data_IF_208123445327
#
_entry.id   IF_208123445327
#
_cell.length_a   1.000
_cell.length_b   1.000
_cell.length_c   1.000
_cell.angle_alpha   90.00
_cell.angle_beta   90.00
_cell.angle_gamma   90.00
#
_symmetry.space_group_name_H-M   'P 1'
#
loop_
_entity.id
_entity.type
_entity.pdbx_description
1 polymer ?
#
# COMPACT_ATOMS: atom_id res chain seq x y z
N UNK A 1 13.10 0.08 11.04
CA UNK A 1 11.86 0.04 10.36
C UNK A 1 11.26 0.64 9.47
N UNK A 2 11.34 0.38 8.42
CA UNK A 2 10.56 0.63 6.86
C UNK A 2 9.64 -0.42 6.52
N UNK A 3 8.45 0.67 6.17
CA UNK A 3 7.39 0.14 5.76
C UNK A 3 7.61 -0.07 4.02
N UNK A 4 7.62 -1.17 3.88
CA UNK A 4 7.35 -1.65 2.16
C UNK A 4 5.95 -1.12 1.41
N UNK A 5 6.19 -0.74 0.23
CA UNK A 5 4.99 -0.95 -0.20
C UNK A 5 4.94 -1.79 -1.66
N UNK A 6 4.35 -2.57 -1.88
CA UNK A 6 3.63 -3.73 -2.70
C UNK A 6 2.53 -3.37 -3.43
N UNK A 7 2.68 -3.09 -5.00
CA UNK A 7 1.61 -2.97 -5.92
C UNK A 7 1.41 -3.70 -7.09
N UNK A 8 0.47 -4.80 -6.87
CA UNK A 8 0.47 -5.21 -8.49
C UNK A 8 -0.64 -4.67 -9.31
N UNK A 9 -0.01 -5.14 -10.32
CA UNK A 9 -0.39 -4.59 -11.52
C UNK A 9 -0.70 -5.43 -12.90
N UNK A 10 -2.00 -5.38 -13.39
CA UNK A 10 -1.61 -6.02 -14.93
C UNK A 10 -1.39 -5.06 -15.65
N UNK A 11 -0.61 -5.09 -16.94
CA UNK A 11 0.03 -4.70 -18.00
C UNK A 11 -0.88 -4.58 -19.15
N UNK A 12 -0.76 -3.93 -19.90
CA UNK A 12 -1.05 -4.10 -21.40
C UNK A 12 0.18 -3.64 -22.24
N UNK A 13 0.39 -4.75 -23.08
CA UNK A 13 1.52 -4.70 -24.01
C UNK A 13 1.72 -4.74 -25.69
N UNK A 14 1.84 -4.17 -26.24
CA UNK A 14 1.54 -4.26 -27.92
C UNK A 14 3.34 -3.76 -28.23
N UNK A 15 3.60 -4.98 -29.31
CA UNK A 15 5.21 -4.20 -29.68
C UNK A 15 6.05 -3.79 -28.88
N UNK A 16 6.63 -3.14 -28.62
CA UNK A 16 7.33 -1.80 -27.43
C UNK A 16 6.93 -1.10 -26.93
N UNK A 17 5.29 -0.67 -26.91
CA UNK A 17 4.59 0.22 -26.11
C UNK A 17 4.26 -0.59 -24.82
N UNK A 18 4.39 -0.51 -23.64
CA UNK A 18 3.55 -1.07 -22.22
C UNK A 18 3.04 0.31 -21.40
N UNK A 19 1.80 -0.53 -20.76
CA UNK A 19 1.56 0.79 -19.53
C UNK A 19 0.34 -0.02 -18.65
N UNK A 20 -0.14 0.37 -17.59
CA UNK A 20 -0.71 -0.15 -16.90
C UNK A 20 -2.29 -0.42 -17.37
N UNK A 21 -2.78 -1.50 -17.27
CA UNK A 21 -4.17 -1.73 -17.38
C UNK A 21 -5.39 -2.15 -16.12
N UNK A 22 -4.87 -2.21 -14.97
CA UNK A 22 -5.17 -2.79 -13.56
C UNK A 22 -4.74 -2.77 -12.31
N UNK A 23 -4.84 -2.59 -11.56
CA UNK A 23 -4.21 -2.60 -10.23
C UNK A 23 -5.43 -4.09 -10.14
N UNK A 24 -4.24 -4.89 -9.33
CA UNK A 24 -4.72 -6.37 -8.93
C UNK A 24 -5.18 -6.76 -7.41
N UNK A 25 -3.82 -6.15 -6.95
CA UNK A 25 -3.80 -6.31 -5.05
C UNK A 25 -2.29 -4.73 -5.48
N UNK A 26 -2.81 -4.73 -3.59
CA UNK A 26 -2.36 -3.90 -3.22
C UNK A 26 -1.71 -4.14 -1.63
N UNK A 27 -0.23 -3.56 -0.92
CA UNK A 27 -0.27 -3.88 -0.06
C UNK A 27 0.70 -3.35 0.85
N UNK A 28 0.28 -3.29 2.47
CA UNK A 28 1.17 -2.18 3.27
C UNK A 28 1.82 -3.68 4.04
N UNK A 29 3.47 -4.03 3.31
CA UNK A 29 4.18 -4.89 4.04
C UNK A 29 5.32 -4.37 4.73
N UNK A 30 5.71 -5.16 5.72
CA UNK A 30 5.99 -4.51 7.31
C UNK A 30 7.49 -5.75 7.31
N UNK A 31 8.31 -5.14 7.76
CA UNK A 31 9.84 -5.47 7.45
C UNK A 31 9.80 -6.06 9.22
N UNK A 32 10.29 -7.43 9.16
CA UNK A 32 10.15 -8.43 10.59
C UNK A 32 11.58 -7.64 11.37
N UNK A 33 12.12 -7.16 12.10
CA UNK A 33 13.40 -6.94 12.61
C UNK A 33 13.00 -7.02 14.21
N UNK A 34 12.48 -8.55 14.61
CA UNK A 34 13.02 -9.13 16.02
C UNK A 34 11.11 -8.77 17.07
N UNK A 35 10.80 -8.04 16.17
CA UNK A 35 9.60 -7.74 17.19
C UNK A 35 7.83 -7.23 16.24
N UNK A 36 6.81 -8.08 16.37
CA UNK A 36 5.61 -7.68 15.45
C UNK A 36 5.26 -6.02 15.94
N UNK A 37 5.61 -5.35 14.99
CA UNK A 37 5.00 -3.99 14.78
C UNK A 37 3.62 -4.22 14.08
N UNK A 38 2.64 -3.06 14.58
CA UNK A 38 1.14 -3.02 14.03
C UNK A 38 0.82 -1.68 13.63
N UNK A 39 0.20 -1.30 12.49
CA UNK A 39 0.00 0.36 11.77
C UNK A 39 -1.30 0.29 12.31
N UNK A 40 -1.83 1.28 12.64
CA UNK A 40 -3.17 2.27 12.97
C UNK A 40 -3.31 2.90 11.69
N UNK A 41 -4.18 3.67 11.20
CA UNK A 41 -3.83 4.28 10.13
C UNK A 41 -4.50 3.93 8.13
N UNK A 42 -4.23 4.51 7.72
CA UNK A 42 -4.70 4.25 6.17
C UNK A 42 -3.69 4.24 5.10
N UNK A 43 -4.00 3.26 4.27
CA UNK A 43 -2.96 3.09 2.89
C UNK A 43 -4.25 3.28 1.88
N UNK A 44 -3.80 4.18 0.88
CA UNK A 44 -4.43 4.98 -0.28
C UNK A 44 -3.87 4.63 -1.39
N UNK A 45 -4.26 3.94 -2.80
CA UNK A 45 -3.67 3.90 -3.89
C UNK A 45 -5.10 4.38 -4.58
N UNK A 46 -4.27 5.06 -5.53
CA UNK A 46 -4.85 5.92 -6.96
C UNK A 46 -4.64 5.50 -8.23
N UNK A 47 -5.61 5.05 -8.97
CA UNK A 47 -4.72 4.47 -10.63
C UNK A 47 -4.92 5.67 -11.38
N UNK A 48 -4.10 7.10 -11.47
CA UNK A 48 -4.37 8.24 -12.16
C UNK A 48 -4.24 8.22 -13.30
N UNK A 49 -3.87 7.35 -13.70
CA UNK A 49 -3.72 7.10 -15.48
C UNK A 49 -2.83 5.87 -15.82
N UNK A 50 -2.88 5.21 -16.93
CA UNK A 50 -2.35 4.00 -17.63
C UNK A 50 -0.58 4.31 -17.28
N UNK A 51 -0.02 4.96 -16.60
CA UNK A 51 1.09 5.47 -16.63
C UNK A 51 1.37 5.80 -15.38
N UNK A 52 0.37 6.02 -14.55
CA UNK A 52 1.09 7.30 -13.18
C UNK A 52 0.01 5.98 -12.08
N UNK A 53 0.30 5.71 -10.92
CA UNK A 53 -0.46 5.21 -10.04
C UNK A 53 0.46 5.49 -8.68
N UNK A 54 -0.59 6.23 -7.96
CA UNK A 54 -0.08 6.98 -6.80
C UNK A 54 -0.32 6.55 -5.41
N UNK A 55 0.82 6.59 -4.70
CA UNK A 55 0.06 5.76 -2.93
C UNK A 55 0.28 6.53 -2.29
N UNK A 56 -0.44 6.54 -1.00
CA UNK A 56 0.02 7.32 0.14
C UNK A 56 -0.02 6.35 1.40
N UNK A 57 0.82 6.44 3.01
CA UNK A 57 0.66 5.53 3.89
C UNK A 57 0.19 7.07 4.63
N UNK A 58 -0.10 6.78 5.71
CA UNK A 58 -0.81 7.62 6.84
C UNK A 58 -1.05 7.13 7.79
N UNK A 59 -0.36 7.16 9.05
CA UNK A 59 -0.61 6.74 10.36
C UNK A 59 0.56 6.23 11.00
N UNK A 60 -0.10 5.23 12.13
CA UNK A 60 1.39 5.61 13.39
C UNK A 60 1.63 3.88 13.46
N UNK A 61 3.09 3.31 13.34
CA UNK A 61 3.28 2.23 13.52
C UNK A 61 3.29 1.52 15.47
N UNK A 62 3.23 0.78 16.16
CA UNK A 62 2.78 0.29 17.28
C UNK A 62 3.69 -1.22 17.68
N UNK A 63 4.13 -1.37 18.91
CA UNK A 63 4.88 -2.49 19.08
C UNK A 63 4.01 -3.31 19.48
N UNK A 64 4.35 -5.11 19.19
CA UNK A 64 3.58 -6.01 19.90
C UNK A 64 2.01 -5.86 19.10
N UNK A 65 1.58 -7.19 18.68
CA UNK A 65 0.09 -7.18 18.81
C UNK A 65 -0.19 -7.73 17.18
N UNK A 66 -1.46 -7.75 16.58
CA UNK A 66 -1.95 -8.62 15.22
C UNK A 66 -2.66 -7.46 14.57
N UNK A 67 -2.04 -7.51 13.42
CA UNK A 67 -2.54 -5.99 12.57
C UNK A 67 -3.01 -7.33 11.09
N UNK A 68 -3.79 -6.92 10.85
CA UNK A 68 -4.75 -8.19 9.39
C UNK A 68 -5.54 -7.31 8.59
N UNK A 69 -4.63 -6.83 7.52
CA UNK A 69 -6.09 -6.70 6.33
C UNK A 69 -4.72 -6.90 5.31
N UNK A 70 -5.66 -7.48 4.19
CA UNK A 70 -5.25 -7.85 3.02
C UNK A 70 -6.07 -7.42 2.05
N UNK A 71 -6.36 -6.47 0.87
CA UNK A 71 -7.37 -5.57 0.20
C UNK A 71 -7.21 -6.20 -0.88
N UNK A 72 -7.81 -7.20 -1.78
CA UNK A 72 -7.74 -8.04 -3.05
C UNK A 72 -8.81 -6.85 -3.73
N UNK A 73 -8.38 -6.07 -4.37
CA UNK A 73 -9.24 -5.12 -4.84
C UNK A 73 -8.95 -4.27 -6.32
N UNK A 74 -9.55 -4.72 -7.77
CA UNK A 74 -9.38 -4.59 -9.04
C UNK A 74 -9.95 -2.93 -9.11
N UNK A 75 -8.85 -2.45 -9.50
CA UNK A 75 -9.19 -0.60 -9.80
C UNK A 75 -8.77 -0.93 -11.69
N UNK A 76 -9.71 0.20 -11.67
CA UNK A 76 -9.04 0.55 -13.49
C UNK A 76 -8.74 2.18 -13.14
N UNK A 77 -8.69 2.59 -14.34
CA UNK A 77 -7.96 3.90 -14.38
C UNK A 77 -9.18 4.76 -14.22
N UNK A 78 -8.71 5.81 -12.78
CA UNK A 78 -9.45 6.82 -12.08
C UNK A 78 -9.46 6.12 -10.98
N UNK A 79 -10.03 4.90 -10.66
CA UNK A 79 -10.24 4.58 -9.55
C UNK A 79 -9.46 4.45 -7.67
N UNK A 80 -9.94 4.49 -7.06
CA UNK A 80 -9.24 4.45 -5.78
C UNK A 80 -9.73 3.33 -4.97
N UNK A 81 -8.75 3.03 -4.36
CA UNK A 81 -8.46 1.81 -3.31
C UNK A 81 -7.92 2.73 -2.20
N UNK A 82 -8.77 2.31 -0.75
CA UNK A 82 -8.36 2.96 0.53
C UNK A 82 -8.62 1.50 1.21
N UNK A 83 -7.36 1.43 2.43
CA UNK A 83 -7.43 0.33 3.28
C UNK A 83 -7.41 1.14 4.70
N UNK A 84 -8.29 0.73 5.59
CA UNK A 84 -8.11 1.93 6.94
C UNK A 84 -7.45 0.69 7.82
N UNK A 85 -6.56 0.66 8.44
CA UNK A 85 -6.23 -0.50 9.58
C UNK A 85 -6.37 0.32 10.95
N UNK A 86 -7.15 -0.63 11.61
CA UNK A 86 -7.08 -0.41 13.42
C UNK A 86 -6.25 -1.50 13.97
N UNK A 87 -6.06 -1.18 15.37
CA UNK A 87 -5.36 -2.03 15.93
C UNK A 87 -5.70 -2.20 17.52
N UNK A 88 -5.66 -3.08 17.82
CA UNK A 88 -6.73 -3.43 19.38
C UNK A 88 -5.26 -4.21 19.90
N UNK A 89 -5.27 -3.70 21.58
CA UNK A 89 -4.08 -4.20 22.77
C UNK A 89 -2.83 -3.44 22.40
N UNK A 90 -2.84 -2.51 21.50
CA UNK A 90 -1.33 -1.68 21.30
C UNK A 90 -0.89 -1.24 22.69
N UNK A 91 0.72 -1.57 22.87
CA UNK A 91 1.36 -1.42 24.26
C UNK A 91 1.64 -0.01 23.98
N UNK A 92 2.37 0.74 23.09
CA UNK A 92 3.07 1.71 22.94
C UNK A 92 3.46 2.08 21.33
N UNK A 93 2.93 3.67 21.05
CA UNK A 93 3.44 4.22 19.66
C UNK A 93 4.67 3.97 19.65
N UNK A 94 5.59 3.32 18.44
CA UNK A 94 6.54 3.07 17.84
C UNK A 94 7.45 4.69 17.42
N UNK A 95 6.15 4.94 16.15
CA UNK A 95 6.55 5.83 15.04
C UNK A 95 5.42 6.15 14.22
N UNK A 96 5.67 7.60 14.05
CA UNK A 96 4.12 8.26 13.13
C UNK A 96 5.22 7.95 11.28
N UNK A 97 4.24 7.65 10.39
CA UNK A 97 4.71 7.81 9.31
C UNK A 97 3.47 8.17 8.38
N UNK A 98 4.08 9.34 8.07
CA UNK A 98 3.13 9.83 6.15
C UNK A 98 4.23 9.58 5.12
N UNK A 99 4.01 8.89 4.12
CA UNK A 99 4.96 8.86 3.19
C UNK A 99 3.68 8.60 2.17
N UNK A 100 4.48 9.14 0.65
CA UNK A 100 3.52 8.74 -0.65
C UNK A 100 4.09 8.89 -1.87
N UNK A 101 3.67 8.35 -3.00
CA UNK A 101 4.62 8.47 -3.61
C UNK A 101 3.99 7.61 -5.22
N UNK A 102 4.70 7.77 -6.41
CA UNK A 102 4.10 7.41 -7.60
C UNK A 102 4.61 6.31 -7.72
N UNK A 103 3.92 5.43 -8.56
CA UNK A 103 4.88 4.13 -9.72
C UNK A 103 4.39 4.84 -11.15
N UNK A 104 5.66 4.37 -11.83
CA UNK A 104 5.44 4.57 -13.47
C UNK A 104 5.31 3.59 -14.15
N UNK A 105 4.93 3.65 -15.50
CA UNK A 105 4.78 2.43 -16.14
C UNK A 105 6.44 2.83 -17.03
N UNK A 106 6.94 1.53 -17.00
CA UNK A 106 8.55 1.23 -17.79
C UNK A 106 8.31 1.02 -19.55
#
# INVERSE_FOLDING_TARGET
MEAKIDIYVKMWAQGSFRQFDKIIDYNLVRSWYGASKQFKGSFKVKFLSKNNIYWCINGDFYDKGTTSSSSSVSLSVGGVGSVNYSVSKAKTKYKYVYKYGHFYAQ
#
